data_IF_160445963584
#
_entry.id   IF_160445963584
#
_cell.length_a   1.000
_cell.length_b   1.000
_cell.length_c   1.000
_cell.angle_alpha   90.00
_cell.angle_beta   90.00
_cell.angle_gamma   90.00
#
_symmetry.space_group_name_H-M   'P 1'
#
loop_
_entity.id
_entity.type
_entity.pdbx_description
1 polymer ?
#
# COMPACT_ATOMS: atom_id res chain seq x y z
N UNK A 1 19.73 -8.77 14.73
CA UNK A 1 19.16 -7.49 14.52
C UNK A 1 19.26 -7.00 13.81
N UNK A 2 18.14 -7.14 12.22
CA UNK A 2 18.75 -6.24 11.58
C UNK A 2 17.86 -4.63 11.79
N UNK A 3 18.65 -3.50 11.35
CA UNK A 3 18.15 -2.63 11.92
C UNK A 3 16.28 -2.17 11.59
N UNK A 4 15.58 -1.38 11.69
CA UNK A 4 14.20 -1.01 11.35
C UNK A 4 14.71 -0.12 9.86
N UNK A 5 13.83 -0.43 8.89
CA UNK A 5 14.09 0.49 7.67
C UNK A 5 14.49 1.67 7.98
N UNK A 6 15.21 2.94 7.59
CA UNK A 6 14.34 4.33 7.66
C UNK A 6 13.09 4.61 6.79
N UNK A 7 12.97 5.38 7.09
CA UNK A 7 11.37 6.34 6.48
C UNK A 7 12.06 6.07 5.06
N UNK A 8 10.89 6.02 3.82
CA UNK A 8 11.75 6.31 2.65
C UNK A 8 11.05 7.79 2.46
N UNK A 9 12.03 8.82 1.19
CA UNK A 9 11.59 9.54 1.15
C UNK A 9 10.73 9.98 -0.14
N UNK A 10 9.58 10.72 0.07
CA UNK A 10 8.16 10.47 -1.16
C UNK A 10 9.24 11.46 -2.03
N UNK A 11 9.86 10.92 -3.15
CA UNK A 11 10.47 11.70 -4.71
C UNK A 11 9.79 10.96 -5.78
N UNK A 12 8.96 11.49 -6.65
CA UNK A 12 8.49 10.92 -8.02
C UNK A 12 9.73 11.12 -8.55
N UNK A 13 10.43 10.13 -9.05
CA UNK A 13 11.69 10.02 -10.08
C UNK A 13 11.17 10.11 -11.61
N UNK A 14 11.81 10.39 -12.60
CA UNK A 14 11.42 10.49 -13.95
C UNK A 14 11.02 8.97 -14.69
N UNK A 15 9.36 8.60 -15.72
CA UNK A 15 9.53 7.52 -15.63
C UNK A 15 10.33 6.21 -16.40
N UNK A 16 11.53 6.68 -17.31
CA UNK A 16 12.46 6.24 -17.58
C UNK A 16 13.45 5.83 -16.48
N UNK A 17 13.97 6.55 -15.74
CA UNK A 17 14.57 5.75 -14.30
C UNK A 17 14.18 5.05 -13.93
N UNK A 18 12.77 4.75 -13.34
CA UNK A 18 11.88 3.72 -12.99
C UNK A 18 12.09 2.77 -13.75
N UNK A 19 11.56 2.64 -14.96
CA UNK A 19 11.64 1.45 -16.14
C UNK A 19 13.20 0.87 -16.12
N UNK A 20 14.16 1.81 -16.35
CA UNK A 20 15.42 1.35 -16.65
C UNK A 20 15.76 0.34 -15.01
N UNK A 21 15.47 0.49 -13.73
CA UNK A 21 15.83 -0.11 -12.72
C UNK A 21 14.50 -1.20 -12.79
N UNK A 22 13.49 -1.33 -13.24
CA UNK A 22 12.47 -2.51 -13.29
C UNK A 22 13.03 -3.50 -14.35
N UNK A 23 14.23 -2.62 -15.34
CA UNK A 23 14.35 -3.42 -16.63
C UNK A 23 15.21 -4.55 -15.42
N UNK A 24 16.32 -4.26 -14.78
CA UNK A 24 17.21 -4.56 -14.52
C UNK A 24 16.92 -5.22 -13.04
N UNK A 25 16.18 -5.34 -12.69
CA UNK A 25 15.55 -5.64 -11.36
C UNK A 25 15.28 -5.47 -9.88
N UNK A 26 15.74 -4.29 -10.44
CA UNK A 26 16.12 -3.61 -9.33
C UNK A 26 15.24 -2.86 -8.59
N UNK A 27 14.33 -3.34 -7.49
CA UNK A 27 13.04 -2.90 -6.96
C UNK A 27 13.62 -1.99 -5.69
N UNK A 28 14.85 -2.81 -5.49
CA UNK A 28 14.84 -2.09 -3.99
C UNK A 28 15.97 -0.71 -4.05
N UNK A 29 16.20 -0.03 -5.29
CA UNK A 29 16.87 0.70 -5.37
C UNK A 29 16.41 2.60 -5.02
N UNK A 30 16.84 3.41 -4.60
CA UNK A 30 16.32 4.44 -4.03
C UNK A 30 14.93 5.21 -4.35
N UNK A 31 15.23 5.17 -6.76
CA UNK A 31 14.35 5.32 -7.68
C UNK A 31 13.10 5.16 -7.67
N UNK A 32 13.09 3.88 -7.11
CA UNK A 32 11.78 2.75 -7.42
C UNK A 32 11.04 2.94 -5.77
N UNK A 33 11.47 3.07 -4.87
CA UNK A 33 11.01 3.24 -3.52
C UNK A 33 10.77 4.65 -3.54
N UNK A 34 11.85 5.46 -3.41
CA UNK A 34 10.74 6.78 -3.40
C UNK A 34 9.64 7.24 -4.37
N UNK A 35 9.70 6.97 -5.76
CA UNK A 35 8.31 6.66 -6.30
C UNK A 35 7.29 6.37 -5.89
N UNK A 36 7.28 5.20 -5.18
CA UNK A 36 6.37 4.54 -4.19
C UNK A 36 5.77 5.12 -3.31
N UNK A 37 6.65 5.72 -2.55
CA UNK A 37 6.21 6.53 -1.57
C UNK A 37 5.57 8.01 -2.23
N UNK A 38 6.05 8.52 -3.11
CA UNK A 38 5.12 9.83 -3.31
C UNK A 38 3.88 9.50 -3.79
N UNK A 39 4.21 7.90 -4.75
CA UNK A 39 2.51 7.89 -5.37
C UNK A 39 1.70 7.66 -4.66
N UNK A 40 1.58 6.57 -3.87
CA UNK A 40 0.50 6.26 -2.53
C UNK A 40 0.79 7.47 -1.36
N UNK A 41 1.64 8.27 -1.22
CA UNK A 41 0.89 9.28 -0.53
C UNK A 41 0.37 10.37 -1.17
N UNK A 42 -0.25 10.37 -1.89
CA UNK A 42 -0.89 11.48 -3.29
C UNK A 42 -1.69 10.40 -3.72
N UNK A 43 -2.21 9.45 -3.08
CA UNK A 43 -3.43 8.54 -3.46
C UNK A 43 -3.51 7.87 -5.28
N UNK A 44 -2.18 8.24 -6.23
CA UNK A 44 -1.99 7.49 -7.33
C UNK A 44 -1.84 5.87 -7.65
N UNK A 45 -2.90 5.59 -6.95
CA UNK A 45 -2.92 4.25 -6.53
C UNK A 45 -2.93 3.13 -7.68
N UNK A 46 -3.17 3.62 -8.36
CA UNK A 46 -3.25 2.82 -10.26
C UNK A 46 -2.01 2.92 -10.76
N UNK A 47 -0.78 3.74 -10.64
CA UNK A 47 0.41 3.99 -10.40
C UNK A 47 1.10 2.98 -9.88
N UNK A 48 0.81 2.93 -9.04
CA UNK A 48 1.69 2.30 -7.76
C UNK A 48 1.21 1.12 -8.06
N UNK A 49 0.06 0.61 -8.16
CA UNK A 49 -0.39 -1.20 -8.94
C UNK A 49 0.51 -1.39 -10.11
N UNK A 50 0.60 -0.49 -10.98
CA UNK A 50 1.60 -0.46 -12.44
C UNK A 50 2.98 -1.22 -11.97
N UNK A 51 3.66 -0.56 -11.18
CA UNK A 51 4.91 -0.98 -10.71
C UNK A 51 5.23 -2.14 -10.24
N UNK A 52 4.45 -2.00 -9.16
CA UNK A 52 4.29 -3.55 -8.79
C UNK A 52 3.60 -4.77 -10.05
N UNK A 53 2.97 -4.93 -10.87
CA UNK A 53 2.47 -5.49 -11.98
C UNK A 53 3.54 -5.99 -12.60
N UNK A 54 3.95 -4.75 -13.17
CA UNK A 54 5.10 -5.30 -14.19
C UNK A 54 6.44 -6.12 -13.33
N UNK A 55 6.67 -5.75 -12.20
CA UNK A 55 7.95 -6.81 -11.58
C UNK A 55 6.70 -8.12 -11.30
N UNK A 56 5.83 -8.14 -10.99
CA UNK A 56 5.21 -9.42 -10.49
C UNK A 56 5.62 -9.75 -9.03
N UNK A 57 5.44 -8.50 -8.14
CA UNK A 57 5.70 -8.31 -6.81
C UNK A 57 4.82 -8.10 -6.30
N UNK A 58 4.90 -8.68 -4.88
CA UNK A 58 3.84 -7.34 -3.96
C UNK A 58 4.41 -6.24 -3.18
N UNK A 59 3.95 -5.38 -3.30
CA UNK A 59 4.52 -4.24 -2.64
C UNK A 59 3.91 -3.83 -1.13
N UNK A 60 3.99 -3.15 -0.18
CA UNK A 60 3.36 -2.47 0.80
C UNK A 60 4.14 -0.80 0.80
N UNK A 61 3.22 -0.41 1.28
CA UNK A 61 3.14 0.82 2.06
C UNK A 61 2.84 0.66 3.39
N UNK A 62 3.38 1.64 4.28
CA UNK A 62 3.19 2.28 5.31
C UNK A 62 3.39 3.87 5.26
N UNK A 63 1.94 4.64 5.49
CA UNK A 63 1.98 5.85 5.60
C UNK A 63 1.78 6.26 7.40
N UNK A 64 2.47 6.76 8.01
CA UNK A 64 2.63 6.92 9.67
C UNK A 64 1.95 8.23 9.82
N UNK A 65 1.36 8.87 10.97
CA UNK A 65 0.85 10.08 11.67
C UNK A 65 1.93 10.92 10.97
N UNK A 66 2.97 11.25 10.89
CA UNK A 66 3.29 12.06 10.23
C UNK A 66 4.19 12.26 9.04
N UNK A 67 3.17 11.78 8.53
CA UNK A 67 3.40 10.87 6.75
C UNK A 67 4.72 10.56 5.94
N UNK A 68 5.53 9.64 6.87
CA UNK A 68 6.40 9.16 6.44
C UNK A 68 6.06 7.78 6.21
N UNK A 69 6.72 7.58 5.13
CA UNK A 69 6.59 6.55 4.04
C UNK A 69 7.40 5.39 4.27
N UNK A 70 6.59 3.96 4.15
CA UNK A 70 7.79 3.00 4.49
C UNK A 70 7.52 1.92 3.46
N UNK A 71 8.36 1.90 2.39
CA UNK A 71 7.72 0.92 1.47
C UNK A 71 8.80 -0.42 1.36
N UNK A 72 8.19 -1.73 1.86
CA UNK A 72 8.42 -2.87 1.39
C UNK A 72 8.20 -3.80 0.01
N UNK A 73 9.10 -4.71 -0.23
CA UNK A 73 8.66 -5.61 -1.14
C UNK A 73 8.47 -7.10 -0.72
N UNK A 74 7.58 -7.93 -1.23
CA UNK A 74 7.42 -9.57 -0.30
C UNK A 74 7.26 -10.57 -1.51
N UNK A 75 6.86 -11.96 -1.18
CA UNK A 75 6.36 -12.69 -1.97
C UNK A 75 4.27 -12.84 -1.67
N UNK A 76 3.86 -13.14 -2.51
CA UNK A 76 2.37 -13.08 -2.54
C UNK A 76 2.09 -13.97 -0.94
N UNK A 77 0.95 -12.87 -0.15
CA UNK A 77 0.51 -13.14 0.83
C UNK A 77 1.55 -13.33 2.06
N UNK A 78 2.52 -12.80 2.05
CA UNK A 78 3.23 -12.32 3.02
C UNK A 78 3.63 -11.16 4.04
N UNK A 79 3.12 -10.24 2.59
CA UNK A 79 3.03 -8.70 3.71
C UNK A 79 2.42 -8.19 4.65
N UNK A 80 3.22 -8.73 5.92
CA UNK A 80 2.46 -8.13 7.18
C UNK A 80 2.63 -6.42 7.41
N UNK A 81 1.93 -6.61 8.53
CA UNK A 81 1.92 -5.03 9.18
C UNK A 81 3.62 -5.19 9.90
N UNK A 82 4.91 -4.11 9.09
CA UNK A 82 5.87 -4.08 10.05
C UNK A 82 6.19 -2.92 9.70
N UNK A 83 5.59 -2.48 11.30
CA UNK A 83 6.26 -1.30 11.70
C UNK A 83 7.43 -0.97 12.00
N UNK A 84 8.23 0.08 11.44
CA UNK A 84 9.76 0.22 11.55
C UNK A 84 9.55 1.02 12.88
N UNK A 85 10.76 0.80 13.28
CA UNK A 85 11.43 1.90 15.33
C UNK A 85 11.27 3.27 14.20
N UNK A 86 10.62 3.48 15.56
CA UNK A 86 10.39 5.11 15.28
C UNK A 86 9.19 6.10 14.46
N UNK A 87 8.32 4.91 13.82
CA UNK A 87 7.13 5.32 13.78
C UNK A 87 6.15 5.80 14.44
N UNK A 88 5.45 7.12 13.61
CA UNK A 88 4.12 6.90 14.57
C UNK A 88 2.87 6.49 14.46
N UNK A 89 1.80 6.00 15.33
CA UNK A 89 0.40 5.66 15.21
C UNK A 89 -0.21 6.39 15.32
N UNK A 90 -1.11 6.28 15.59
CA UNK A 90 -1.82 5.65 14.43
C UNK A 90 -1.61 5.69 12.84
N UNK A 91 -1.46 4.38 12.11
CA UNK A 91 -0.65 4.56 10.90
C UNK A 91 -1.86 4.88 10.11
N UNK A 92 -1.41 5.88 8.85
CA UNK A 92 -2.80 6.58 8.17
C UNK A 92 -3.39 5.63 7.38
N UNK A 93 -2.67 5.02 6.73
CA UNK A 93 -2.92 3.66 5.69
C UNK A 93 -2.05 2.99 5.30
N UNK A 94 -2.08 1.84 5.71
CA UNK A 94 -1.49 0.52 5.05
C UNK A 94 -1.84 -0.24 3.64
N UNK A 95 -1.03 -0.19 2.63
CA UNK A 95 -1.29 -0.82 1.58
C UNK A 95 -0.60 -1.73 1.03
N UNK A 96 -1.10 -2.73 0.35
CA UNK A 96 -0.70 -3.56 -0.01
C UNK A 96 -1.21 -3.95 -1.91
N UNK A 97 -0.32 -4.95 -2.64
CA UNK A 97 -0.46 -5.69 -3.78
C UNK A 97 -0.87 -6.50 -3.96
N UNK A 98 -1.85 -7.10 -4.94
CA UNK A 98 -2.06 -8.71 -5.28
C UNK A 98 -1.36 -8.40 -7.07
N UNK A 99 -0.55 -8.53 -7.22
CA UNK A 99 -0.08 -8.38 -9.05
C UNK A 99 -1.03 -9.69 -9.66
N UNK A 100 -1.36 -9.04 -10.76
CA UNK A 100 -1.78 -9.85 -11.42
C UNK A 100 -3.75 -10.37 -11.20
N UNK A 101 -4.08 -10.06 -9.92
CA UNK A 101 -4.83 -10.98 -9.51
C UNK A 101 -6.00 -9.72 -8.94
N UNK A 102 -7.36 -10.38 -8.67
CA UNK A 102 -8.13 -9.18 -7.88
C UNK A 102 -8.04 -9.17 -6.39
N UNK A 103 -8.42 -7.86 -6.02
CA UNK A 103 -7.64 -7.01 -4.78
C UNK A 103 -8.95 -8.30 -3.24
N UNK A 104 -8.50 -8.61 -2.88
CA UNK A 104 -9.25 -9.10 -1.32
C UNK A 104 -8.92 -9.12 -0.49
N UNK A 105 -9.45 -9.62 1.20
CA UNK A 105 -8.09 -10.19 1.86
C UNK A 105 -8.01 -10.77 2.05
N UNK A 106 -7.32 -11.68 1.97
CA UNK A 106 -6.39 -12.65 2.27
C UNK A 106 -6.59 -13.02 3.90
N UNK A 107 -6.55 -14.19 4.10
CA UNK A 107 -6.40 -14.65 6.10
C UNK A 107 -5.45 -13.93 6.46
N UNK A 108 -3.92 -13.57 5.56
CA UNK A 108 -2.73 -12.63 6.29
C UNK A 108 -3.48 -11.56 6.44
N UNK A 109 -4.50 -10.86 5.40
CA UNK A 109 -4.43 -9.24 5.82
C UNK A 109 -5.59 -9.25 6.99
N UNK A 110 -6.56 -10.20 6.96
CA UNK A 110 -7.54 -10.04 8.03
C UNK A 110 -6.64 -10.59 9.33
N UNK A 111 -5.83 -11.05 9.78
CA UNK A 111 -5.13 -11.47 10.69
C UNK A 111 -4.26 -10.45 11.40
N UNK A 112 -3.70 -9.63 9.80
CA UNK A 112 -2.88 -8.35 10.12
C UNK A 112 -3.72 -7.46 10.72
N UNK A 113 -4.84 -7.15 10.25
CA UNK A 113 -5.78 -6.02 10.72
C UNK A 113 -6.54 -6.29 11.71
N UNK A 114 -6.91 -7.46 12.49
CA UNK A 114 -7.32 -7.96 13.78
C UNK A 114 -6.57 -7.81 14.70
N UNK A 115 -5.24 -8.17 14.57
CA UNK A 115 -3.81 -8.05 15.51
C UNK A 115 -4.01 -6.41 15.47
N UNK A 116 -4.10 -4.91 14.23
CA UNK A 116 -3.93 -3.99 14.12
C UNK A 116 -5.50 -3.19 14.94
N UNK A 117 -6.56 -3.71 15.10
CA UNK A 117 -7.61 -3.44 15.97
C UNK A 117 -7.63 -3.48 17.52
N UNK A 118 -6.27 -4.12 17.74
CA UNK A 118 -6.44 -4.20 19.34
C UNK A 118 -5.73 -2.87 19.77
N UNK A 119 -4.73 -2.85 18.92
CA UNK A 119 -4.10 -1.36 19.80
C UNK A 119 -4.59 -0.23 18.99
N UNK A 120 -5.54 -0.36 17.77
CA UNK A 120 -5.87 0.97 17.29
C UNK A 120 -4.75 1.45 16.56
N UNK A 121 -4.00 0.77 15.42
CA UNK A 121 -2.74 0.69 15.10
C UNK A 121 -2.88 1.48 13.60
N UNK A 122 -3.68 1.05 12.68
CA UNK A 122 -4.14 1.22 11.21
C UNK A 122 -5.47 1.95 11.52
N UNK A 123 -5.68 3.15 10.98
CA UNK A 123 -6.85 3.64 10.31
C UNK A 123 -7.75 3.70 9.05
N UNK A 124 -7.02 3.02 8.12
CA UNK A 124 -7.35 2.94 6.51
C UNK A 124 -6.44 1.37 6.25
N UNK A 125 -6.82 0.64 5.58
CA UNK A 125 -6.16 -0.66 5.03
C UNK A 125 -6.91 -0.44 3.39
N UNK A 126 -5.61 -0.94 2.57
CA UNK A 126 -6.17 -1.13 1.24
C UNK A 126 -5.55 -2.01 0.36
N UNK A 127 -5.86 -2.85 -0.33
CA UNK A 127 -5.57 -4.30 -1.59
C UNK A 127 -5.57 -3.61 -2.44
N UNK A 128 -4.52 -3.68 -3.73
CA UNK A 128 -4.46 -3.57 -4.87
C UNK A 128 -4.44 -4.30 -6.06
N UNK A 129 -5.44 -4.05 -6.73
CA UNK A 129 -5.54 -5.10 -7.44
C UNK A 129 -5.74 -4.84 -9.27
N UNK A 130 -5.90 -5.72 -10.16
CA UNK A 130 -6.17 -5.55 -11.78
C UNK A 130 -7.37 -4.22 -11.43
N UNK A 131 -7.21 -3.55 -11.90
CA UNK A 131 -7.66 -2.05 -12.30
C UNK A 131 -9.16 -1.67 -11.03
N UNK A 132 -8.91 -2.11 -9.92
CA UNK A 132 -9.84 -2.22 -8.98
C UNK A 132 -8.70 -1.90 -7.48
N UNK A 133 -9.33 -1.93 -6.51
CA UNK A 133 -9.07 -1.43 -5.30
C UNK A 133 -10.14 -1.78 -4.20
N UNK A 134 -10.17 -2.51 -3.51
CA UNK A 134 -10.43 -3.04 -1.98
C UNK A 134 -10.05 -1.93 -1.01
N UNK A 135 -11.15 -1.86 0.13
CA UNK A 135 -11.03 -0.72 1.03
C UNK A 135 -11.37 -1.00 2.61
N UNK A 136 -10.94 -1.04 3.55
CA UNK A 136 -11.17 -1.08 4.80
C UNK A 136 -11.07 0.17 5.70
N UNK A 137 -11.76 0.72 6.14
CA UNK A 137 -11.59 1.66 7.75
C UNK A 137 -11.57 1.56 8.92
N UNK A 138 -10.77 1.41 9.86
CA UNK A 138 -11.57 0.82 11.21
C UNK A 138 -12.30 1.82 11.90
N UNK A 139 -12.86 1.94 12.71
CA UNK A 139 -13.91 2.50 13.73
C UNK A 139 -13.84 1.92 14.88
N UNK A 140 -13.80 2.90 16.19
CA UNK A 140 -13.98 2.30 17.28
C UNK A 140 -15.33 1.69 17.55
N UNK A 141 -16.63 1.50 17.54
CA UNK A 141 -17.73 0.65 17.15
C UNK A 141 -17.74 -0.29 15.76
N UNK A 142 -18.54 -0.96 15.54
CA UNK A 142 -18.99 -2.24 14.95
C UNK A 142 -19.48 -1.37 14.09
N UNK A 143 -18.65 -1.53 12.31
CA UNK A 143 -19.14 -1.20 11.37
C UNK A 143 -20.41 -2.24 10.87
N UNK A 144 -21.19 -1.25 9.82
CA UNK A 144 -22.82 -2.03 9.57
C UNK A 144 -22.34 -3.21 8.56
N UNK A 145 -21.83 -3.23 7.39
CA UNK A 145 -20.82 -4.25 6.98
C UNK A 145 -19.51 -4.57 7.37
N UNK A 146 -19.67 -5.48 8.04
CA UNK A 146 -18.06 -5.13 8.41
C UNK A 146 -17.45 -6.93 8.21
N UNK A 147 -15.97 -6.76 7.91
CA UNK A 147 -15.01 -7.94 7.32
C UNK A 147 -15.61 -9.47 8.04
N UNK A 148 -15.55 -8.93 9.35
CA UNK A 148 -16.62 -10.30 10.02
C UNK A 148 -16.90 -10.00 11.21
N UNK A 149 -18.24 -9.91 11.18
CA UNK A 149 -19.40 -10.01 12.64
C UNK A 149 -18.94 -9.96 13.89
N UNK A 150 -18.09 -10.86 14.12
CA UNK A 150 -17.02 -11.52 15.24
C UNK A 150 -15.55 -10.76 15.38
N UNK A 151 -15.44 -10.50 16.51
CA UNK A 151 -14.27 -10.29 17.10
C UNK A 151 -13.25 -8.81 16.66
N UNK A 152 -12.13 -8.67 16.80
CA UNK A 152 -11.66 -7.15 16.11
C UNK A 152 -11.90 -6.85 14.63
N UNK A 153 -11.78 -7.66 13.81
CA UNK A 153 -12.42 -7.60 12.17
C UNK A 153 -14.13 -6.69 11.65
N UNK A 154 -14.40 -7.00 13.69
CA UNK A 154 -15.93 -6.20 13.65
C UNK A 154 -16.33 -4.67 13.39
N UNK A 155 -15.04 -3.83 13.45
CA UNK A 155 -14.29 -2.87 13.52
C UNK A 155 -14.01 -2.29 12.09
N UNK A 156 -13.55 -2.96 11.19
CA UNK A 156 -13.41 -2.90 9.88
C UNK A 156 -14.59 -2.95 8.71
N UNK A 157 -15.02 -1.66 8.05
CA UNK A 157 -15.80 -1.84 6.91
C UNK A 157 -14.82 -3.12 6.24
N UNK A 158 -16.51 -3.42 5.26
CA UNK A 158 -15.57 -4.25 3.84
C UNK A 158 -16.32 -3.80 3.07
N UNK A 159 -15.91 -2.47 2.55
CA UNK A 159 -16.25 -2.28 1.17
C UNK A 159 -15.97 -2.76 -0.01
N UNK A 160 -16.99 -2.47 -0.68
CA UNK A 160 -16.60 -3.22 -2.21
C UNK A 160 -15.87 -2.82 -3.03
N UNK A 161 -15.83 -3.80 -4.27
CA UNK A 161 -14.92 -3.44 -5.19
C UNK A 161 -14.71 -1.83 -5.65
N UNK A 162 -13.72 -0.63 -5.88
CA UNK A 162 -13.77 0.21 -6.83
C UNK A 162 -12.66 0.73 -7.73
N UNK A 163 -13.12 0.86 -8.66
CA UNK A 163 -11.83 1.35 -9.45
C UNK A 163 -11.08 2.20 -9.09
N UNK A 164 -10.27 2.10 -9.65
CA UNK A 164 -9.36 3.10 -9.70
C UNK A 164 -10.01 4.79 -9.97
N UNK A 165 -9.21 6.03 -8.79
CA UNK A 165 -9.61 7.10 -9.37
C UNK A 165 -9.21 7.61 -10.70
N UNK A 166 -10.38 8.16 -11.71
CA UNK A 166 -9.83 9.23 -12.70
C UNK A 166 -8.47 9.74 -12.36
N UNK A 167 -7.74 9.60 -12.47
CA UNK A 167 -6.48 10.70 -12.46
C UNK A 167 -5.82 10.60 -13.96
N UNK A 168 -5.05 12.01 -14.24
CA UNK A 168 -3.63 12.20 -15.30
C UNK A 168 -2.31 11.53 -14.62
N UNK A 169 -2.02 10.67 -15.72
CA UNK A 169 -0.80 9.88 -14.90
C UNK A 169 0.52 10.97 -14.56
N UNK A 170 0.68 10.38 -12.92
CA UNK A 170 1.68 11.52 -12.47
C UNK A 170 3.15 11.40 -13.70
N UNK A 171 3.01 11.27 -14.35
CA UNK A 171 4.28 11.07 -15.51
C UNK A 171 3.62 11.57 -16.95
N UNK A 172 2.59 12.53 -16.87
CA UNK A 172 2.07 12.93 -17.78
C UNK A 172 3.32 13.61 -19.21
N UNK A 173 2.82 13.33 -20.18
CA UNK A 173 3.72 13.13 -21.58
C UNK A 173 3.93 14.39 -22.09
N UNK A 174 5.39 14.88 -21.53
CA UNK A 174 6.20 16.38 -22.52
C UNK A 174 6.44 15.42 -23.38
N UNK A 175 5.51 15.08 -24.59
CA UNK A 175 5.80 15.36 -26.09
C UNK A 175 5.49 16.45 -26.83
N UNK A 176 5.94 17.73 -27.16
CA UNK A 176 5.88 18.40 -28.00
C UNK A 176 6.71 19.28 -27.90
N UNK A 177 7.60 20.51 -28.28
CA UNK A 177 8.28 19.79 -29.48
C UNK A 177 9.95 20.50 -29.52
#
# INVERSE_FOLDING_TARGET
MSGAKPPVEPVLHPAEVIEAALERGDVHCDEVRQSLAWLGLHDYWANFYVISEIVGMEVSLLIDADDRCYVDWGTQSRVGLNPPAGSRIPFKVWTHTHPSGNPYWSFTDQNTLAIASSARLIERALVLGNCELKQAVWSAEPADDPISSEGPLSQWTNEDLTEYPEQESPWGVEVSS
#
